data_IF_905171935745
#
_entry.id   IF_905171935745
#
_cell.length_a   1.000
_cell.length_b   1.000
_cell.length_c   1.000
_cell.angle_alpha   90.00
_cell.angle_beta   90.00
_cell.angle_gamma   90.00
#
_symmetry.space_group_name_H-M   'P 1'
#
loop_
_entity.id
_entity.type
_entity.pdbx_description
1 polymer ?
#
# COMPACT_ATOMS: atom_id res chain seq x y z
N UNK A 1 7.11 -4.61 -17.91
CA UNK A 1 8.00 -3.58 -16.95
C UNK A 1 6.28 -2.84 -17.10
N UNK A 2 5.79 -2.08 -15.97
CA UNK A 2 5.16 -1.01 -15.62
C UNK A 2 5.50 0.35 -15.54
N UNK A 3 5.54 1.23 -16.29
CA UNK A 3 6.18 2.33 -16.26
C UNK A 3 4.84 3.43 -15.49
N UNK A 4 5.02 3.39 -14.16
CA UNK A 4 4.27 4.53 -13.36
C UNK A 4 4.61 6.15 -13.79
N UNK A 5 5.45 6.49 -14.04
CA UNK A 5 5.60 7.89 -14.42
C UNK A 5 6.09 8.73 -13.31
N UNK A 6 6.34 7.64 -12.11
CA UNK A 6 6.88 8.32 -10.99
C UNK A 6 6.56 7.19 -10.27
N UNK A 7 7.15 7.53 -9.01
CA UNK A 7 7.08 6.60 -7.75
C UNK A 7 5.99 6.24 -6.64
N UNK A 8 5.65 5.30 -7.32
CA UNK A 8 4.57 4.92 -6.32
C UNK A 8 4.47 4.75 -4.94
N UNK A 9 4.06 5.36 -4.18
CA UNK A 9 3.84 5.56 -2.54
C UNK A 9 2.65 4.80 -1.57
N UNK A 10 2.72 3.75 -1.49
CA UNK A 10 1.75 2.80 -0.39
C UNK A 10 2.18 2.81 0.85
N UNK A 11 0.60 3.54 1.79
CA UNK A 11 0.63 4.21 2.73
C UNK A 11 -0.42 3.68 3.39
N UNK A 12 -0.12 2.69 4.58
CA UNK A 12 -0.75 1.68 5.22
C UNK A 12 -1.68 2.63 6.26
N UNK A 13 -2.69 2.49 6.64
CA UNK A 13 -3.65 2.78 7.97
C UNK A 13 -3.69 1.89 9.08
N UNK A 14 -1.83 1.71 8.94
CA UNK A 14 -1.21 1.14 10.77
C UNK A 14 -0.54 2.34 11.14
N UNK A 15 -0.63 2.76 12.14
CA UNK A 15 0.00 3.09 13.21
C UNK A 15 1.68 2.56 13.79
N UNK A 16 2.79 3.54 13.75
CA UNK A 16 3.88 2.80 13.70
C UNK A 16 3.67 1.97 14.96
N UNK A 17 3.11 2.18 16.48
CA UNK A 17 3.18 1.58 17.48
C UNK A 17 2.10 0.16 17.72
N UNK A 18 1.90 -0.47 16.63
CA UNK A 18 1.66 -1.83 16.10
C UNK A 18 2.80 -2.78 15.29
N UNK A 19 3.59 -2.22 14.78
CA UNK A 19 4.94 -2.92 14.12
C UNK A 19 6.42 -2.75 15.02
N UNK A 20 6.21 -1.37 15.72
CA UNK A 20 7.34 -1.42 16.97
C UNK A 20 7.31 -2.76 17.95
N UNK A 21 6.51 -4.02 18.24
CA UNK A 21 6.13 -4.46 19.18
C UNK A 21 6.11 -6.04 18.53
N UNK A 22 6.51 -6.24 17.16
CA UNK A 22 6.85 -7.45 16.47
C UNK A 22 8.79 -7.97 16.43
N UNK A 23 9.71 -7.48 17.10
CA UNK A 23 10.83 -8.06 17.72
C UNK A 23 10.38 -8.91 18.76
N UNK A 24 9.41 -8.50 19.62
CA UNK A 24 9.41 -9.17 20.98
C UNK A 24 8.14 -10.57 21.47
N UNK A 25 7.86 -11.32 19.89
CA UNK A 25 6.83 -11.82 20.26
C UNK A 25 6.33 -13.19 18.61
N UNK A 26 7.36 -13.98 19.15
CA UNK A 26 6.94 -15.41 18.65
C UNK A 26 5.96 -16.22 18.91
N UNK A 27 5.26 -15.55 20.12
CA UNK A 27 3.89 -16.53 20.34
C UNK A 27 2.35 -15.54 20.60
N UNK A 28 2.79 -14.12 20.03
CA UNK A 28 1.54 -13.81 19.84
C UNK A 28 1.07 -13.87 18.32
N UNK A 29 -0.25 -15.27 18.82
CA UNK A 29 -1.58 -15.26 17.61
C UNK A 29 -2.17 -13.65 18.29
N UNK A 30 -1.81 -12.50 17.09
CA UNK A 30 -2.64 -11.92 17.92
C UNK A 30 -4.00 -11.94 16.67
N UNK A 31 -4.83 -11.70 17.34
CA UNK A 31 -5.94 -12.27 16.91
C UNK A 31 -6.16 -11.42 15.64
N UNK A 32 -6.72 -11.52 14.44
CA UNK A 32 -6.96 -11.38 13.07
C UNK A 32 -7.92 -10.12 12.97
N UNK A 33 -8.22 -9.49 13.78
CA UNK A 33 -9.26 -8.48 14.04
C UNK A 33 -9.05 -7.08 14.43
N UNK A 34 -7.79 -6.68 14.43
CA UNK A 34 -7.46 -5.25 14.49
C UNK A 34 -7.03 -5.00 13.29
N UNK A 35 -6.38 -5.89 12.53
CA UNK A 35 -6.12 -5.14 10.60
C UNK A 35 -7.34 -4.58 10.23
N UNK A 36 -7.75 -3.19 10.81
CA UNK A 36 -9.17 -2.99 9.66
C UNK A 36 -8.32 -2.22 8.53
N UNK A 37 -7.34 -2.62 7.87
CA UNK A 37 -6.62 -1.91 6.96
C UNK A 37 -6.89 -3.31 5.48
N UNK A 38 -7.44 -2.66 4.72
CA UNK A 38 -7.83 -3.26 3.57
C UNK A 38 -6.44 -3.50 2.66
N UNK A 39 -5.71 -2.78 2.75
CA UNK A 39 -4.91 -3.03 1.87
C UNK A 39 -3.68 -3.85 2.53
N UNK A 40 -3.50 -4.02 3.77
CA UNK A 40 -2.68 -5.19 4.67
C UNK A 40 -3.40 -6.33 4.20
N UNK A 41 -4.88 -6.55 4.59
CA UNK A 41 -5.65 -7.68 4.35
C UNK A 41 -5.42 -8.11 2.88
N UNK A 42 -5.37 -7.48 1.91
CA UNK A 42 -5.26 -7.19 0.12
C UNK A 42 -3.53 -7.72 -0.07
N UNK A 43 -2.47 -7.12 0.64
CA UNK A 43 -1.54 -7.66 0.03
C UNK A 43 -0.55 -9.03 1.01
N UNK A 44 -1.19 -9.03 2.40
CA UNK A 44 -0.71 -9.46 3.15
C UNK A 44 -1.33 -11.07 3.38
N UNK A 45 -0.63 -12.19 3.52
CA UNK A 45 -1.73 -13.33 4.67
C UNK A 45 -0.77 -13.49 5.73
N UNK A 46 -1.50 -14.65 6.47
CA UNK A 46 -0.65 -15.02 7.68
C UNK A 46 0.30 -15.99 7.88
N UNK A 47 1.12 -15.55 6.58
CA UNK A 47 2.75 -16.30 6.29
C UNK A 47 3.10 -14.91 5.67
N UNK A 48 2.90 -13.66 5.54
CA UNK A 48 3.54 -12.92 5.12
C UNK A 48 3.11 -12.16 3.72
N UNK A 49 4.04 -10.83 2.68
CA UNK A 49 3.97 -10.34 1.81
C UNK A 49 3.35 -11.56 1.03
N UNK A 50 2.00 -11.54 0.16
CA UNK A 50 1.49 -12.47 -1.34
C UNK A 50 2.51 -12.49 -1.84
N UNK A 51 3.17 -13.78 -2.77
CA UNK A 51 3.98 -13.57 -3.61
C UNK A 51 3.52 -12.92 -4.93
N UNK A 52 2.57 -12.90 -5.55
CA UNK A 52 1.44 -12.61 -6.04
C UNK A 52 1.71 -10.88 -6.19
N UNK A 53 1.65 -9.94 -4.89
CA UNK A 53 2.02 -9.09 -5.00
C UNK A 53 3.44 -8.67 -5.27
N UNK A 54 4.43 -9.28 -4.23
CA UNK A 54 5.76 -8.81 -4.48
C UNK A 54 6.10 -9.22 -5.89
N UNK A 55 5.67 -9.98 -6.68
CA UNK A 55 6.54 -10.16 -7.89
C UNK A 55 5.75 -8.43 -8.90
N UNK A 56 4.29 -8.71 -8.62
CA UNK A 56 3.81 -7.56 -9.53
C UNK A 56 4.71 -5.95 -9.33
N UNK A 57 4.93 -5.87 -7.84
CA UNK A 57 5.49 -4.81 -7.55
C UNK A 57 7.15 -4.71 -8.45
N UNK A 58 7.62 -5.59 -8.35
CA UNK A 58 9.24 -5.84 -9.39
C UNK A 58 8.73 -5.46 -10.38
N UNK A 59 7.96 -5.73 -11.06
CA UNK A 59 7.56 -5.26 -12.33
C UNK A 59 7.03 -3.59 -12.45
N UNK A 60 6.99 -3.00 -11.66
CA UNK A 60 6.76 -1.61 -11.27
C UNK A 60 7.72 -0.79 -11.57
N UNK A 61 7.96 -0.10 -12.52
CA UNK A 61 9.46 1.11 -12.98
C UNK A 61 9.25 2.45 -12.53
N UNK A 62 9.64 3.66 -11.92
CA UNK A 62 10.40 2.97 -10.80
C UNK A 62 9.67 2.30 -9.40
N UNK A 63 10.60 1.50 -8.82
CA UNK A 63 10.39 0.61 -7.55
C UNK A 63 10.04 1.56 -6.71
N UNK A 64 8.05 0.89 -5.91
CA UNK A 64 7.19 1.96 -5.12
C UNK A 64 7.84 1.70 -3.80
N UNK A 65 7.40 2.44 -2.92
CA UNK A 65 7.74 2.92 -1.64
C UNK A 65 6.36 2.91 -0.67
N UNK A 66 6.98 1.82 0.52
CA UNK A 66 5.91 1.63 1.04
C UNK A 66 6.07 2.07 2.56
N UNK A 67 5.10 3.24 3.00
CA UNK A 67 5.12 3.94 4.54
C UNK A 67 4.27 3.47 5.07
N UNK A 68 3.70 3.16 6.61
CA UNK A 68 2.94 3.83 7.35
C UNK A 68 2.58 4.88 7.60
N UNK A 69 0.77 5.27 7.88
CA UNK A 69 0.41 6.36 8.23
C UNK A 69 1.46 7.67 8.92
N UNK A 70 1.89 7.27 9.70
CA UNK A 70 2.69 7.76 10.63
C UNK A 70 4.09 8.60 10.21
N UNK A 71 4.95 7.42 9.97
CA UNK A 71 5.93 7.76 8.58
C UNK A 71 5.28 8.79 7.40
N UNK A 72 4.26 8.76 6.59
CA UNK A 72 3.57 9.46 5.76
C UNK A 72 3.73 10.98 6.68
N UNK A 73 2.47 11.02 7.34
CA UNK A 73 2.14 11.96 8.21
C UNK A 73 3.86 12.73 8.64
N UNK A 74 4.85 12.37 8.82
CA UNK A 74 5.70 12.90 9.20
C UNK A 74 6.84 13.48 8.36
N UNK A 75 6.93 13.31 6.73
CA UNK A 75 6.69 13.16 5.36
C UNK A 75 6.36 14.25 4.97
N UNK A 76 4.91 13.90 5.11
CA UNK A 76 4.55 14.76 4.24
C UNK A 76 2.69 15.39 5.07
N UNK A 77 3.03 16.51 6.43
CA UNK A 77 2.34 16.53 7.16
C UNK A 77 1.07 17.22 6.45
N UNK A 78 1.28 18.13 5.49
CA UNK A 78 0.33 18.69 4.36
C UNK A 78 -1.06 17.78 4.01
N UNK A 79 -0.67 16.41 4.15
CA UNK A 79 -1.48 15.13 2.98
C UNK A 79 -1.67 14.11 4.80
N UNK A 80 -0.96 14.21 5.70
CA UNK A 80 -1.32 13.51 7.26
C UNK A 80 -3.00 13.45 7.60
N UNK A 81 -3.79 14.23 7.42
CA UNK A 81 -5.30 14.20 7.19
C UNK A 81 -5.74 13.81 6.49
N UNK A 82 -5.24 12.93 5.10
CA UNK A 82 -5.81 12.11 3.87
C UNK A 82 -6.30 11.14 4.65
N UNK A 83 -7.14 10.65 3.49
CA UNK A 83 -7.91 9.28 3.40
C UNK A 83 -6.88 8.00 3.20
N UNK A 84 -7.19 7.38 4.67
CA UNK A 84 -5.97 6.12 4.93
C UNK A 84 -6.46 4.78 4.90
N UNK A 85 -6.38 3.65 4.36
CA UNK A 85 -5.00 3.43 3.62
C UNK A 85 -5.06 4.09 2.35
N UNK A 86 -3.95 4.63 1.54
CA UNK A 86 -4.05 5.08 0.15
C UNK A 86 -3.12 4.77 -0.51
N UNK A 87 -2.42 4.88 -2.00
CA UNK A 87 -1.46 5.37 -2.98
C UNK A 87 -1.16 6.76 -3.30
N UNK A 88 -0.28 6.79 -3.72
CA UNK A 88 0.12 8.11 -3.56
C UNK A 88 1.79 8.03 -5.07
N UNK A 89 1.46 8.78 -5.96
CA UNK A 89 2.18 8.82 -6.74
C UNK A 89 3.20 10.27 -6.68
N UNK A 90 4.65 10.15 -6.33
CA UNK A 90 5.78 11.33 -6.63
C UNK A 90 6.21 11.32 -7.64
N UNK A 91 5.98 12.49 -8.44
CA UNK A 91 6.05 12.74 -9.69
C UNK A 91 7.16 13.77 -9.84
N UNK A 92 8.63 13.87 -10.32
CA UNK A 92 9.17 15.31 -10.20
C UNK A 92 8.87 16.44 -8.82
N UNK A 93 8.88 15.25 -8.05
CA UNK A 93 9.13 16.33 -6.60
C UNK A 93 7.35 16.23 -5.71
N UNK A 94 6.34 16.21 -6.83
CA UNK A 94 5.22 16.50 -6.41
C UNK A 94 4.29 15.02 -6.02
N UNK A 95 3.89 15.19 -4.86
CA UNK A 95 3.30 13.89 -4.22
C UNK A 95 1.69 14.35 -4.49
N UNK A 96 1.29 13.24 -5.23
CA UNK A 96 -0.61 13.18 -5.71
C UNK A 96 -1.12 11.91 -4.79
N UNK A 97 -2.82 11.97 -4.65
CA UNK A 97 -3.43 10.81 -4.25
C UNK A 97 -3.84 10.32 -5.78
N UNK A 98 -3.39 9.30 -5.95
CA UNK A 98 -3.45 7.99 -7.05
C UNK A 98 -4.67 7.31 -6.62
N UNK A 99 -4.81 6.74 -5.62
CA UNK A 99 -5.57 5.23 -5.46
C UNK A 99 -5.91 5.83 -3.88
N UNK A 100 -7.55 5.99 -3.67
CA UNK A 100 -8.16 5.94 -2.59
C UNK A 100 -8.52 4.86 -1.59
N UNK A 101 -8.47 5.09 -0.57
CA UNK A 101 -9.31 3.64 0.38
C UNK A 101 -10.25 3.37 -0.46
N UNK A 102 -11.35 3.99 -0.55
CA UNK A 102 -12.45 3.31 -1.41
C UNK A 102 -12.46 2.39 -2.56
N UNK A 103 -11.03 2.62 -3.74
CA UNK A 103 -10.53 1.95 -4.80
C UNK A 103 -10.24 1.18 -4.36
N UNK A 104 -9.76 0.80 -3.20
CA UNK A 104 -8.24 -0.19 -2.87
C UNK A 104 -9.76 -1.04 -1.99
N UNK A 105 -10.48 -0.75 -0.99
CA UNK A 105 -12.06 -1.22 -0.55
C UNK A 105 -12.96 -1.97 -1.98
N UNK A 106 -12.71 -1.50 -2.85
CA UNK A 106 -13.58 -2.02 -4.05
C UNK A 106 -13.01 -3.26 -5.06
N UNK A 107 -11.48 -2.79 -4.73
CA UNK A 107 -10.25 -4.16 -5.40
C UNK A 107 -10.56 -5.54 -4.42
N UNK A 108 -10.32 -5.15 -2.90
CA UNK A 108 -11.47 -6.58 -2.48
C UNK A 108 -10.15 -7.46 -2.43
N UNK A 109 -9.41 -7.68 -3.28
CA UNK A 109 -8.06 -8.50 -3.37
C UNK A 109 -6.91 -8.50 -4.15
N UNK A 110 -6.11 -9.21 -4.09
CA UNK A 110 -4.73 -8.91 -4.90
C UNK A 110 -4.72 -8.60 -6.72
N UNK A 111 -5.51 -9.27 -7.31
CA UNK A 111 -6.25 -8.90 -7.96
C UNK A 111 -6.90 -7.77 -9.05
N UNK A 112 -7.48 -7.48 -7.80
CA UNK A 112 -8.21 -6.45 -7.90
C UNK A 112 -7.41 -4.37 -7.70
N UNK A 113 -6.51 -5.42 -7.02
CA UNK A 113 -5.43 -3.88 -6.45
C UNK A 113 -4.38 -3.74 -7.86
N UNK A 114 -4.09 -5.37 -8.56
CA UNK A 114 -3.26 -5.01 -9.64
C UNK A 114 -3.91 -4.47 -10.98
N UNK A 115 -4.91 -4.91 -10.76
CA UNK A 115 -6.15 -4.47 -12.09
C UNK A 115 -5.95 -2.99 -12.05
N UNK A 116 -6.32 -2.22 -10.55
CA UNK A 116 -6.52 -0.43 -10.71
C UNK A 116 -5.30 -0.50 -10.97
N UNK A 117 -4.04 -0.74 -10.19
CA UNK A 117 -2.61 -0.03 -10.51
C UNK A 117 -2.86 -0.10 -11.93
N UNK A 118 -3.10 -0.91 -12.75
CA UNK A 118 -2.77 -1.20 -14.82
C UNK A 118 -3.43 0.27 -15.10
N UNK A 119 -4.77 -0.03 -14.52
CA UNK A 119 -5.83 0.31 -15.64
C UNK A 119 -5.28 2.31 -14.86
N UNK A 120 -5.28 2.91 -13.52
CA UNK A 120 -4.40 3.80 -13.49
C UNK A 120 -3.50 4.23 -14.03
N UNK A 121 -2.50 3.41 -14.82
CA UNK A 121 -0.90 3.30 -15.23
C UNK A 121 -1.08 3.60 -16.81
N UNK A 122 -2.61 3.35 -17.31
CA UNK A 122 -2.85 3.52 -18.96
C UNK A 122 -2.63 2.38 -19.50
N UNK A 123 -2.03 1.08 -19.00
CA UNK A 123 -1.98 -0.23 -19.26
C UNK A 123 -3.05 -0.99 -19.22
N UNK A 124 -3.85 -0.77 -20.78
CA UNK A 124 -5.32 -1.62 -21.02
C UNK A 124 -4.73 -3.62 -20.41
N UNK A 125 -5.19 -3.54 -19.01
CA UNK A 125 -5.04 -5.33 -19.33
C UNK A 125 -5.32 -5.87 -20.45
N UNK A 126 -4.60 -7.41 -21.09
CA UNK A 126 -4.28 -7.94 -22.01
C UNK A 126 -5.18 -8.87 -21.70
#
# INVERSE_FOLDING_TARGET
MVETGGRLIFVYNAGSSLFDKITDFTHKIISPATYSCNLCMITFDSLGMKKEWADFIKTLSPPPVFLHKDEFAEKYPALAQGPFPAVFLEKEGQLGLWITPAEIASAGEVDGLKKLVLEKTGMPGK
#
